data_IF_735924808799
#
_entry.id   IF_735924808799
#
_cell.length_a   1.000
_cell.length_b   1.000
_cell.length_c   1.000
_cell.angle_alpha   90.00
_cell.angle_beta   90.00
_cell.angle_gamma   90.00
#
_symmetry.space_group_name_H-M   'P 1'
#
loop_
_entity.id
_entity.type
_entity.pdbx_description
1 polymer ?
#
# COMPACT_ATOMS: atom_id res chain seq x y z
N UNK A 1 24.74 -17.39 -3.36
CA UNK A 1 25.13 -16.72 -2.11
C UNK A 1 24.96 -15.43 -2.63
N UNK A 2 24.10 -14.66 -2.70
CA UNK A 2 24.69 -12.97 -3.04
C UNK A 2 25.22 -12.54 -1.86
N UNK A 3 26.53 -12.18 -2.24
CA UNK A 3 27.07 -10.94 -0.31
C UNK A 3 26.04 -9.98 -0.50
N UNK A 4 25.82 -9.86 0.85
CA UNK A 4 24.95 -8.22 0.68
C UNK A 4 26.63 -7.47 1.30
N UNK A 5 27.23 -6.91 0.27
CA UNK A 5 28.56 -6.17 0.64
C UNK A 5 27.67 -4.63 0.74
N UNK A 6 27.74 -4.41 2.18
CA UNK A 6 27.50 -3.24 2.77
C UNK A 6 28.52 -2.07 1.81
N UNK A 7 27.55 -0.96 1.38
CA UNK A 7 27.78 0.03 0.36
C UNK A 7 28.29 0.99 1.37
N UNK A 8 29.29 1.72 1.74
CA UNK A 8 29.79 2.55 2.81
C UNK A 8 29.22 3.48 2.13
N UNK A 9 27.97 4.20 1.33
CA UNK A 9 27.75 5.23 0.59
C UNK A 9 26.36 5.36 1.80
N UNK A 10 25.92 4.06 1.73
CA UNK A 10 24.52 4.20 2.59
C UNK A 10 24.58 4.24 3.91
N UNK A 11 23.60 5.28 4.35
CA UNK A 11 23.50 5.25 5.82
C UNK A 11 23.16 3.74 6.55
N UNK A 12 23.95 3.91 7.53
CA UNK A 12 23.23 2.55 8.52
C UNK A 12 21.79 2.26 8.75
N UNK A 13 21.19 3.50 8.84
CA UNK A 13 20.10 3.93 9.68
C UNK A 13 18.80 3.28 8.09
N UNK A 14 19.35 4.21 7.21
CA UNK A 14 18.37 3.48 5.62
C UNK A 14 19.09 2.00 5.84
N UNK A 15 20.70 1.68 5.50
CA UNK A 15 20.41 0.23 5.45
C UNK A 15 19.41 -0.86 6.00
N UNK A 16 19.10 -0.49 7.30
CA UNK A 16 18.41 -1.24 8.43
C UNK A 16 16.69 -1.02 7.34
N UNK A 17 16.18 0.17 7.16
CA UNK A 17 15.48 0.26 7.19
C UNK A 17 14.75 -0.53 5.04
N UNK A 18 16.00 -0.83 4.53
CA UNK A 18 16.78 -1.42 3.26
C UNK A 18 15.80 -3.03 3.69
N UNK A 19 16.94 -3.55 4.71
CA UNK A 19 16.23 -4.65 5.03
C UNK A 19 14.98 -5.38 5.77
N UNK A 20 14.31 -4.19 6.35
CA UNK A 20 13.07 -4.26 6.76
C UNK A 20 12.06 -4.15 5.96
N UNK A 21 11.92 -3.52 4.94
CA UNK A 21 11.39 -3.53 3.64
C UNK A 21 11.43 -4.58 2.97
N UNK A 22 12.85 -5.35 3.03
CA UNK A 22 13.17 -6.53 2.23
C UNK A 22 12.61 -7.90 2.28
N UNK A 23 12.32 -7.48 3.90
CA UNK A 23 11.94 -9.01 5.19
C UNK A 23 10.28 -8.37 5.16
N UNK A 24 9.68 -7.59 4.66
CA UNK A 24 8.42 -7.46 5.13
C UNK A 24 7.58 -8.57 4.57
N UNK A 25 6.48 -8.86 5.72
CA UNK A 25 5.73 -9.92 5.15
C UNK A 25 4.78 -9.67 4.04
N UNK A 26 4.32 -9.90 2.73
CA UNK A 26 3.63 -9.52 2.41
C UNK A 26 2.25 -10.73 1.72
N UNK A 27 1.06 -10.38 1.40
CA UNK A 27 -0.07 -10.43 1.19
C UNK A 27 0.62 -11.96 -0.27
N UNK A 28 0.18 -13.30 -0.06
CA UNK A 28 0.24 -13.97 -1.03
C UNK A 28 0.21 -14.12 -2.84
N UNK A 29 -0.87 -12.71 -2.62
CA UNK A 29 -1.80 -12.45 -3.86
C UNK A 29 -0.91 -11.77 -5.00
N UNK A 30 0.08 -10.85 -4.11
CA UNK A 30 0.74 -10.04 -4.66
C UNK A 30 2.26 -10.63 -5.53
N UNK A 31 2.34 -9.82 -6.51
CA UNK A 31 3.69 -9.70 -7.17
C UNK A 31 4.19 -9.04 -7.15
N UNK A 32 5.33 -9.01 -6.39
CA UNK A 32 6.36 -7.71 -5.97
C UNK A 32 7.58 -7.85 -6.01
N UNK A 33 7.92 -6.59 -6.80
CA UNK A 33 9.36 -6.63 -7.09
C UNK A 33 10.04 -5.12 -7.24
N UNK A 34 11.48 -4.98 -7.13
CA UNK A 34 11.71 -3.54 -6.68
C UNK A 34 12.55 -3.17 -8.09
N UNK A 35 11.81 -1.30 -8.38
CA UNK A 35 12.04 -0.94 -9.23
C UNK A 35 12.74 0.00 -9.27
N UNK A 36 13.58 0.69 -10.06
CA UNK A 36 14.09 1.87 -10.04
C UNK A 36 13.65 3.12 -9.32
N UNK A 37 13.91 3.02 -7.98
CA UNK A 37 13.44 4.46 -6.95
C UNK A 37 13.48 6.51 -8.44
N UNK A 38 12.61 6.94 -7.72
CA UNK A 38 12.38 8.43 -8.23
C UNK A 38 13.66 9.36 -8.20
N UNK A 39 14.48 9.26 -8.90
CA UNK A 39 15.15 10.50 -8.71
C UNK A 39 15.13 12.17 -8.26
N UNK A 40 15.87 12.32 -7.55
CA UNK A 40 15.57 14.06 -7.09
C UNK A 40 14.67 14.13 -6.17
N UNK A 41 14.22 13.17 -5.11
CA UNK A 41 12.94 13.61 -4.22
C UNK A 41 13.56 13.53 -2.59
N UNK A 42 14.68 12.29 -2.86
CA UNK A 42 15.73 12.46 -1.66
C UNK A 42 17.04 12.09 -1.97
N UNK A 43 17.73 12.06 -0.78
CA UNK A 43 19.50 11.58 -0.82
C UNK A 43 19.25 9.81 -1.20
N UNK A 44 18.20 9.37 -0.37
CA UNK A 44 18.11 7.84 -0.37
C UNK A 44 16.82 7.52 -0.77
N UNK A 45 16.86 6.01 -1.07
CA UNK A 45 15.11 6.13 -1.89
C UNK A 45 15.57 4.60 -2.34
N UNK A 46 14.16 3.41 -1.81
CA UNK A 46 13.71 2.39 -2.60
C UNK A 46 12.49 2.14 -2.91
N UNK A 47 12.12 1.73 -4.31
CA UNK A 47 10.87 1.28 -4.87
C UNK A 47 10.54 0.38 -5.51
N UNK A 48 9.35 -0.01 -4.79
CA UNK A 48 8.75 -1.28 -4.63
C UNK A 48 7.55 -1.38 -5.56
N UNK A 49 7.17 -2.20 -7.03
CA UNK A 49 5.82 -2.46 -7.43
C UNK A 49 5.30 -3.47 -7.40
N UNK A 50 3.60 -3.62 -7.47
CA UNK A 50 3.31 -4.85 -6.90
C UNK A 50 2.21 -5.32 -7.78
N UNK A 51 1.74 -6.14 -8.22
CA UNK A 51 0.24 -6.61 -9.18
C UNK A 51 -0.57 -7.94 -8.09
N UNK A 52 -1.42 -7.33 -8.00
CA UNK A 52 -2.79 -7.81 -7.26
C UNK A 52 -3.08 -9.37 -8.73
N UNK A 53 -2.37 -10.87 -8.47
CA UNK A 53 -3.07 -11.81 -8.89
C UNK A 53 -3.23 -12.64 -8.26
N UNK A 54 -5.05 -12.74 -8.83
CA UNK A 54 -5.99 -14.10 -8.38
C UNK A 54 -5.11 -15.32 -7.98
N UNK A 55 -4.75 -16.07 -6.98
CA UNK A 55 -4.16 -17.22 -6.45
C UNK A 55 -4.96 -18.34 -7.27
N UNK A 56 -6.27 -18.45 -7.53
CA UNK A 56 -6.86 -19.01 -8.11
C UNK A 56 -7.63 -19.02 -9.30
N UNK A 57 -7.76 -19.89 -10.50
CA UNK A 57 -7.96 -19.76 -11.62
C UNK A 57 -7.35 -19.26 -13.30
N UNK A 58 -6.01 -19.67 -13.61
CA UNK A 58 -5.53 -20.23 -14.75
C UNK A 58 -5.54 -18.14 -15.76
N UNK A 59 -6.02 -17.18 -14.84
CA UNK A 59 -6.26 -16.19 -15.59
C UNK A 59 -5.47 -15.03 -15.11
N UNK A 60 -4.27 -14.84 -15.99
CA UNK A 60 -3.45 -13.98 -15.74
C UNK A 60 -4.17 -12.15 -15.86
N UNK A 61 -4.91 -12.16 -15.27
CA UNK A 61 -5.66 -10.95 -14.93
C UNK A 61 -5.64 -10.28 -13.45
N UNK A 62 -4.38 -8.54 -13.89
CA UNK A 62 -3.85 -8.48 -12.50
C UNK A 62 -5.43 -7.66 -12.27
N UNK A 63 -5.72 -7.78 -10.98
CA UNK A 63 -6.87 -7.45 -10.39
C UNK A 63 -6.49 -5.70 -9.46
N UNK A 64 -5.53 -5.13 -9.46
CA UNK A 64 -4.92 -4.07 -9.31
C UNK A 64 -3.41 -3.73 -9.25
N UNK A 65 -2.63 -2.58 -8.74
CA UNK A 65 -1.54 -2.21 -8.98
C UNK A 65 -0.91 -1.60 -8.07
N UNK A 66 0.07 -1.46 -7.51
CA UNK A 66 0.38 -0.08 -6.94
C UNK A 66 1.80 0.01 -6.87
N UNK A 67 2.37 1.08 -6.53
CA UNK A 67 3.95 1.35 -6.09
C UNK A 67 3.85 2.00 -4.09
N UNK A 68 5.17 1.25 -4.23
CA UNK A 68 5.63 1.78 -2.84
C UNK A 68 7.02 2.54 -2.65
N UNK A 69 6.99 3.69 -2.46
CA UNK A 69 8.59 4.45 -2.34
C UNK A 69 8.72 4.71 -1.07
N UNK A 70 10.06 3.91 -0.30
CA UNK A 70 10.57 4.96 0.81
C UNK A 70 11.88 5.81 0.54
N UNK A 71 11.44 6.96 0.93
CA UNK A 71 12.31 8.13 0.91
C UNK A 71 13.35 8.24 2.21
N UNK A 72 14.14 9.10 2.41
CA UNK A 72 15.01 9.04 3.32
C UNK A 72 16.38 10.35 3.14
N UNK A 73 16.29 11.37 4.51
CA UNK A 73 16.38 12.43 3.87
C UNK A 73 17.11 12.25 5.42
N UNK A 74 18.73 12.41 5.85
CA UNK A 74 19.48 12.85 7.08
C UNK A 74 19.28 14.43 7.40
N UNK A 75 18.95 15.13 6.90
CA UNK A 75 18.70 16.55 7.09
C UNK A 75 17.43 16.80 7.55
N UNK A 76 15.94 15.53 7.39
CA UNK A 76 14.88 15.43 8.06
C UNK A 76 14.00 17.06 7.92
N UNK A 77 13.45 16.95 6.50
CA UNK A 77 13.16 17.50 6.24
C UNK A 77 11.96 18.43 6.77
N UNK A 78 11.57 19.65 7.46
CA UNK A 78 10.52 20.04 7.97
C UNK A 78 9.20 19.43 7.65
N UNK A 79 8.87 19.57 6.37
CA UNK A 79 7.14 18.90 5.50
C UNK A 79 7.31 17.31 6.24
N UNK A 80 8.05 17.00 6.33
CA UNK A 80 8.19 15.25 6.73
C UNK A 80 8.19 15.06 8.35
N UNK A 81 8.72 16.22 9.07
CA UNK A 81 8.58 15.86 10.77
C UNK A 81 9.49 14.46 10.98
N UNK A 82 10.06 14.20 9.90
CA UNK A 82 11.61 12.91 10.70
C UNK A 82 12.25 12.74 8.96
N UNK A 83 13.05 11.97 9.39
CA UNK A 83 14.34 11.40 7.94
C UNK A 83 13.21 10.44 7.25
N UNK A 84 12.35 9.87 7.49
CA UNK A 84 11.76 9.06 6.62
C UNK A 84 10.30 9.34 6.35
N UNK A 85 10.07 9.05 4.51
CA UNK A 85 8.80 9.42 4.06
C UNK A 85 8.19 8.60 3.24
N UNK A 86 7.22 7.72 3.12
CA UNK A 86 6.39 6.79 2.48
C UNK A 86 5.71 7.59 2.32
N UNK A 87 5.41 7.13 0.48
CA UNK A 87 4.97 7.51 -0.41
C UNK A 87 4.19 6.47 -0.85
N UNK A 88 2.73 6.03 -1.55
CA UNK A 88 2.57 5.08 -1.95
C UNK A 88 1.15 5.17 -3.00
N UNK A 89 0.84 4.39 -3.82
CA UNK A 89 0.29 4.49 -4.80
C UNK A 89 -0.60 3.14 -4.60
N UNK A 90 -2.07 3.22 -5.06
CA UNK A 90 -2.84 1.44 -5.28
C UNK A 90 -4.13 2.10 -5.87
N UNK A 91 -4.16 1.07 -7.03
CA UNK A 91 -5.23 1.22 -7.67
C UNK A 91 -5.76 -0.28 -8.14
N UNK A 92 -7.24 0.09 -8.78
CA UNK A 92 -7.37 -1.55 -9.15
C UNK A 92 -9.10 -0.98 -9.97
N UNK A 93 -9.84 -2.22 -10.49
CA UNK A 93 -10.68 -1.60 -11.09
C UNK A 93 -12.14 -2.01 -9.83
N UNK A 94 -13.31 -1.25 -10.15
CA UNK A 94 -14.00 -1.48 -9.63
C UNK A 94 -15.55 -2.04 -10.14
N UNK A 95 -16.27 -2.92 -9.50
CA UNK A 95 -17.55 -2.32 -10.24
C UNK A 95 -18.49 -1.20 -10.59
N UNK A 96 -19.38 -0.91 -11.45
CA UNK A 96 -19.51 0.44 -11.72
C UNK A 96 -20.72 0.79 -10.75
N UNK A 97 -21.35 -0.41 -10.14
CA UNK A 97 -22.28 0.13 -9.15
C UNK A 97 -21.63 0.74 -7.29
N UNK A 98 -20.11 0.06 -7.37
CA UNK A 98 -19.51 0.40 -6.43
C UNK A 98 -18.53 1.61 -6.39
N UNK A 99 -18.02 2.08 -8.10
CA UNK A 99 -17.22 3.23 -8.20
C UNK A 99 -18.40 4.65 -8.09
N UNK A 100 -19.82 3.95 -8.36
CA UNK A 100 -20.79 5.31 -8.19
C UNK A 100 -21.02 5.59 -6.74
N UNK A 101 -20.71 4.94 -5.82
CA UNK A 101 -20.98 4.85 -4.54
C UNK A 101 -20.18 6.21 -3.96
N UNK A 102 -21.06 7.38 -3.19
CA UNK A 102 -20.53 8.80 -3.00
C UNK A 102 -19.25 8.51 -2.04
N UNK A 103 -19.19 7.41 -1.09
CA UNK A 103 -18.42 7.54 0.76
C UNK A 103 -16.76 6.75 -0.15
N UNK A 104 -17.26 5.68 -1.20
CA UNK A 104 -16.13 4.84 -1.57
C UNK A 104 -14.39 5.27 -1.37
N UNK A 105 -14.82 6.82 -1.99
CA UNK A 105 -13.41 7.81 -1.45
C UNK A 105 -12.91 7.66 -0.22
N UNK A 106 -13.61 7.92 0.63
CA UNK A 106 -13.78 7.80 2.35
C UNK A 106 -13.18 6.55 2.40
N UNK A 107 -14.20 5.63 2.35
CA UNK A 107 -13.84 4.01 2.31
C UNK A 107 -12.43 3.68 1.76
N UNK A 108 -11.94 4.35 0.94
CA UNK A 108 -10.70 3.56 0.40
C UNK A 108 -9.68 4.06 1.43
N UNK A 109 -9.63 5.09 2.26
CA UNK A 109 -9.09 6.10 3.02
C UNK A 109 -8.87 5.33 4.39
N UNK A 110 -10.11 5.03 4.77
CA UNK A 110 -10.26 4.26 5.70
C UNK A 110 -9.43 3.09 5.73
N UNK A 111 -9.46 2.09 4.78
CA UNK A 111 -9.17 0.89 4.65
C UNK A 111 -7.03 1.13 4.93
N UNK A 112 -6.48 2.28 4.19
CA UNK A 112 -5.21 2.01 4.44
C UNK A 112 -5.02 2.72 5.89
N UNK A 113 -6.15 3.63 6.63
CA UNK A 113 -5.43 3.86 8.31
C UNK A 113 -6.00 2.30 8.92
N UNK A 114 -6.87 1.83 8.85
CA UNK A 114 -6.87 0.85 9.09
C UNK A 114 -5.98 -0.79 8.97
N UNK A 115 -5.25 -0.55 7.74
CA UNK A 115 -4.12 -1.19 7.26
C UNK A 115 -2.70 -1.11 8.25
N UNK A 116 -2.70 0.05 7.91
CA UNK A 116 -1.47 1.12 9.09
C UNK A 116 -1.62 0.30 10.90
N UNK A 117 -3.08 0.57 11.56
CA UNK A 117 -3.07 0.38 12.33
C UNK A 117 -3.39 -1.20 12.69
N UNK A 118 -3.59 -2.12 12.08
CA UNK A 118 -3.54 -3.76 12.09
C UNK A 118 -2.39 -4.20 12.03
N UNK A 119 -1.20 -3.70 11.32
CA UNK A 119 -0.06 -3.25 11.57
C UNK A 119 1.28 -3.58 12.32
N UNK A 120 0.32 -2.93 13.64
CA UNK A 120 1.20 -1.92 14.61
C UNK A 120 1.87 -0.78 13.77
N UNK A 121 1.66 -0.15 12.84
CA UNK A 121 2.25 0.57 11.83
C UNK A 121 2.47 1.93 12.57
N UNK A 122 3.15 2.54 13.41
CA UNK A 122 3.71 3.80 13.68
C UNK A 122 3.89 4.95 12.77
N UNK A 123 3.11 6.18 12.74
CA UNK A 123 3.36 7.09 11.76
C UNK A 123 2.64 8.46 11.72
N UNK A 124 3.33 9.32 11.43
CA UNK A 124 2.66 10.81 11.73
C UNK A 124 2.79 11.61 10.51
N UNK A 125 2.02 12.48 10.56
CA UNK A 125 1.71 13.33 8.77
C UNK A 125 1.52 12.77 8.14
N UNK A 126 0.21 11.78 8.11
CA UNK A 126 -0.25 10.93 7.04
C UNK A 126 -1.61 12.13 6.06
N UNK A 127 -1.06 11.73 4.59
CA UNK A 127 -2.07 12.61 4.04
C UNK A 127 -2.09 12.00 2.59
N UNK A 128 -3.22 12.19 1.82
CA UNK A 128 -3.46 11.88 0.28
C UNK A 128 -4.59 11.84 -0.03
N UNK A 129 -5.01 11.53 -1.34
CA UNK A 129 -5.74 11.56 -2.32
C UNK A 129 -6.63 10.18 -2.44
N UNK A 130 -8.20 9.69 -2.75
CA UNK A 130 -8.46 9.05 -3.34
C UNK A 130 -9.58 9.62 -4.13
N UNK A 131 -9.20 9.19 -5.90
CA UNK A 131 -9.96 9.22 -6.73
C UNK A 131 -10.64 8.48 -7.67
N UNK A 132 -12.04 8.80 -7.55
CA UNK A 132 -12.72 7.75 -8.80
C UNK A 132 -12.28 8.09 -10.02
N UNK A 133 -12.36 7.05 -10.98
CA UNK A 133 -12.90 7.44 -12.65
C UNK A 133 -14.11 6.50 -12.93
N UNK A 134 -14.63 6.74 -13.79
CA UNK A 134 -16.02 5.92 -14.52
C UNK A 134 -15.53 6.45 -15.56
N UNK A 135 -15.83 5.81 -16.42
CA UNK A 135 -15.50 5.46 -17.97
C UNK A 135 -16.85 4.89 -18.79
N UNK A 136 -17.39 5.54 -20.24
CA UNK A 136 -18.32 5.15 -20.45
C UNK A 136 -17.65 5.35 -21.98
N UNK A 137 -17.57 4.18 -22.80
CA UNK A 137 -17.24 3.15 -23.98
C UNK A 137 -18.51 4.18 -25.37
N UNK A 138 -17.83 4.23 -26.24
CA UNK A 138 -19.05 4.83 -27.40
C UNK A 138 -18.38 4.23 -28.68
N UNK A 139 -19.06 4.19 -29.19
CA UNK A 139 -19.14 3.99 -30.91
C UNK A 139 -18.52 2.19 -30.94
N UNK A 140 -17.21 1.89 -31.35
CA UNK A 140 -17.02 0.24 -31.30
C UNK A 140 -16.54 -0.18 -30.31
N UNK A 141 -16.51 0.75 -28.98
CA UNK A 141 -16.01 0.28 -27.55
C UNK A 141 -17.57 0.72 -26.57
N UNK A 142 -18.33 0.67 -26.68
CA UNK A 142 -19.87 0.49 -26.28
C UNK A 142 -19.83 -1.01 -25.50
N UNK A 143 -19.84 -1.79 -26.78
CA UNK A 143 -20.14 -3.14 -26.22
C UNK A 143 -19.28 -3.67 -25.01
N UNK A 144 -18.27 -3.18 -24.68
CA UNK A 144 -16.76 -3.21 -23.43
C UNK A 144 -17.93 -2.85 -22.03
N UNK A 145 -18.96 -1.68 -22.14
CA UNK A 145 -19.99 -1.28 -20.91
C UNK A 145 -18.85 -0.08 -20.14
N UNK A 146 -19.76 0.36 -19.10
CA UNK A 146 -18.89 1.62 -18.66
C UNK A 146 -18.12 0.76 -17.17
N UNK A 147 -16.79 1.46 -17.44
CA UNK A 147 -15.99 0.87 -16.48
C UNK A 147 -15.86 1.87 -14.75
N UNK A 148 -15.09 1.45 -14.33
CA UNK A 148 -15.11 1.97 -12.46
C UNK A 148 -13.50 1.67 -12.28
N UNK A 149 -12.98 2.53 -11.57
CA UNK A 149 -11.37 2.46 -10.95
C UNK A 149 -11.26 3.18 -9.80
N UNK A 150 -10.66 2.94 -8.79
CA UNK A 150 -10.04 3.29 -7.56
C UNK A 150 -8.73 3.82 -7.31
N UNK A 151 -8.68 4.72 -7.32
CA UNK A 151 -7.24 5.34 -6.95
C UNK A 151 -6.50 5.86 -5.46
N UNK A 152 -5.55 5.61 -5.04
CA UNK A 152 -5.36 5.72 -3.59
C UNK A 152 -3.90 6.64 -3.97
N UNK A 153 -3.48 7.49 -3.34
CA UNK A 153 -2.51 7.72 -3.25
C UNK A 153 -2.01 8.76 -1.84
N UNK A 154 -1.15 7.74 -1.30
CA UNK A 154 -1.13 8.57 0.32
C UNK A 154 0.28 8.78 0.85
N UNK A 155 0.96 9.79 1.63
CA UNK A 155 2.00 9.23 1.98
C UNK A 155 1.95 9.68 3.64
N UNK A 156 3.08 9.32 4.06
CA UNK A 156 3.02 9.44 5.97
C UNK A 156 4.35 9.12 5.87
N UNK A 157 5.07 9.89 7.59
CA UNK A 157 5.98 9.80 7.54
C UNK A 157 6.17 8.27 9.07
N UNK A 158 6.55 7.61 8.60
CA UNK A 158 7.06 5.98 9.62
C UNK A 158 7.66 6.81 10.60
N UNK A 159 7.66 5.43 11.89
CA UNK A 159 8.54 5.65 12.62
C UNK A 159 9.90 4.99 11.80
N UNK A 160 11.72 4.69 12.43
CA UNK A 160 12.13 4.12 11.64
C UNK A 160 12.21 2.69 11.69
N UNK A 161 11.40 2.19 13.10
CA UNK A 161 11.22 0.75 13.34
C UNK A 161 10.10 0.35 12.64
N UNK A 162 8.53 0.99 11.90
CA UNK A 162 7.46 1.15 11.28
C UNK A 162 7.13 0.59 10.14
N UNK A 163 9.09 1.24 9.72
CA UNK A 163 9.02 0.64 7.81
C UNK A 163 8.41 -0.26 7.17
N UNK A 164 8.76 -1.66 7.82
CA UNK A 164 8.46 -3.01 7.43
C UNK A 164 6.63 -3.14 7.21
N UNK A 165 6.35 -2.51 8.51
CA UNK A 165 4.57 -2.96 8.77
C UNK A 165 4.01 -1.98 7.94
N UNK A 166 4.63 -0.53 7.41
CA UNK A 166 4.59 0.37 6.25
C UNK A 166 4.17 -0.24 4.95
N UNK A 167 5.28 -1.39 4.73
CA UNK A 167 5.02 -2.28 3.32
C UNK A 167 3.97 -3.17 3.38
N UNK A 168 3.64 -3.96 4.76
CA UNK A 168 2.50 -4.43 5.07
C UNK A 168 1.48 -3.96 4.88
N UNK A 169 1.42 -3.13 5.58
CA UNK A 169 -0.44 -2.35 5.20
C UNK A 169 -0.57 -2.24 4.28
N UNK A 170 0.45 -1.63 3.14
CA UNK A 170 0.08 -0.99 1.41
C UNK A 170 -0.32 -2.36 1.12
N UNK A 171 0.77 -3.82 1.32
CA UNK A 171 0.42 -4.75 0.39
C UNK A 171 -1.52 -5.21 1.12
N UNK A 172 -1.99 -4.83 2.41
CA UNK A 172 -3.58 -5.49 2.47
C UNK A 172 -4.40 -4.10 2.06
N UNK A 173 -3.70 -3.04 1.77
CA UNK A 173 -4.45 -1.45 1.33
C UNK A 173 -4.56 -2.45 -0.27
N UNK A 174 -3.93 -2.60 -1.19
CA UNK A 174 -3.90 -3.27 -2.68
C UNK A 174 -4.56 -4.51 -2.72
N UNK A 175 -4.60 -5.79 -1.45
CA UNK A 175 -5.88 -6.62 -1.98
C UNK A 175 -7.07 -6.03 -1.46
N UNK A 176 -7.61 -5.33 -0.40
CA UNK A 176 -8.56 -4.59 -0.57
C UNK A 176 -9.04 -3.95 -1.78
N UNK A 177 -8.34 -3.36 -2.42
CA UNK A 177 -8.79 -2.79 -3.16
C UNK A 177 -9.12 -3.35 -4.02
N UNK A 178 -8.28 -4.43 -4.44
CA UNK A 178 -9.01 -5.55 -5.58
C UNK A 178 -9.74 -6.46 -5.12
N UNK A 179 -10.89 -5.76 -4.05
CA UNK A 179 -11.51 -7.23 -3.76
C UNK A 179 -11.64 -8.39 -2.78
N UNK A 180 -10.50 -8.46 -2.67
CA UNK A 180 -9.93 -9.44 -1.64
C UNK A 180 -9.95 -9.40 -0.05
N UNK A 181 -10.25 -10.35 0.39
CA UNK A 181 -10.99 -10.73 1.90
C UNK A 181 -9.44 -9.81 2.77
N UNK A 182 -10.04 -9.16 4.04
CA UNK A 182 -8.47 -9.89 4.64
C UNK A 182 -8.26 -10.71 4.98
N UNK A 183 -6.53 -10.67 5.46
CA UNK A 183 -6.47 -12.61 5.90
C UNK A 183 -6.58 -12.80 7.39
N UNK A 184 -6.71 -14.21 7.50
CA UNK A 184 -7.49 -13.97 9.15
C UNK A 184 -6.75 -13.58 10.59
N UNK A 185 -5.83 -13.51 10.36
CA UNK A 185 -4.21 -12.49 10.95
C UNK A 185 -4.99 -11.06 11.43
N UNK A 186 -5.55 -10.33 10.70
CA UNK A 186 -6.13 -9.14 10.60
C UNK A 186 -7.55 -8.99 11.20
N UNK A 187 -8.26 -10.13 11.08
CA UNK A 187 -9.70 -10.12 12.17
C UNK A 187 -9.52 -10.63 13.44
N UNK A 188 -9.19 -9.16 14.27
CA UNK A 188 -9.05 -9.22 15.41
C UNK A 188 -10.00 -9.47 15.97
N UNK A 189 -9.65 -10.90 17.05
CA UNK A 189 -11.28 -11.77 17.76
C UNK A 189 -11.58 -10.20 18.85
N UNK A 190 -13.52 -9.67 18.19
CA UNK A 190 -13.62 -9.34 19.06
C UNK A 190 -14.27 -9.96 20.44
N UNK A 191 -13.66 -9.11 21.43
CA UNK A 191 -13.41 -9.84 22.44
C UNK A 191 -14.69 -9.75 23.43
N UNK A 192 -15.59 -10.97 23.46
CA UNK A 192 -16.34 -11.90 23.68
C UNK A 192 -17.39 -11.67 24.78
N UNK A 193 -17.77 -10.59 24.47
CA UNK A 193 -18.72 -9.90 26.11
C UNK A 193 -19.50 -11.16 26.42
N UNK A 194 -19.37 -12.07 27.09
CA UNK A 194 -20.27 -13.32 27.67
C UNK A 194 -19.97 -13.08 29.00
N UNK A 195 -21.24 -12.95 29.83
CA UNK A 195 -21.29 -12.86 30.72
C UNK A 195 -20.77 -12.34 31.88
N UNK A 196 -21.60 -11.48 32.82
CA UNK A 196 -21.58 -10.87 34.30
C UNK A 196 -23.22 -11.05 34.11
N UNK A 197 -24.19 -11.62 34.24
CA UNK A 197 -25.31 -12.57 35.33
C UNK A 197 -25.10 -13.59 36.02
N UNK A 198 -24.98 -13.37 37.00
CA UNK A 198 -25.10 -13.81 38.18
C UNK A 198 -25.09 -13.39 39.54
#
# INVERSE_FOLDING_TARGET
>A
MASDAFDPAVPAVFGRALTAVRRATIRPELRLGEIPAPGGLAPHAVAMAADVIPVAHGVDSVLGTGRFVLLYDPEEPEAWGGPFRVVCFAQAPLETDIGLDPFIAEVAWSWLVDSLAARDAHYTAASGTATKVLSTGFGELADQGDGAQLEVRASWTPDASGVGASVEAWSDLLCRLAGLPPTPDTVGLLPNRRAARG
#
